data_IF_142078926543
#
_entry.id   IF_142078926543
#
_cell.length_a   1.000
_cell.length_b   1.000
_cell.length_c   1.000
_cell.angle_alpha   90.00
_cell.angle_beta   90.00
_cell.angle_gamma   90.00
#
_symmetry.space_group_name_H-M   'P 1'
#
loop_
_entity.id
_entity.type
_entity.pdbx_description
1 polymer ?
#
# COMPACT_ATOMS: atom_id res chain seq x y z
N UNK A 1 -25.11 29.56 4.64
CA UNK A 1 -23.65 29.24 5.62
C UNK A 1 -23.13 27.97 4.63
N UNK A 2 -22.09 28.09 3.64
CA UNK A 2 -21.64 27.43 2.61
C UNK A 2 -21.67 25.30 3.27
N UNK A 3 -22.64 24.73 2.99
CA UNK A 3 -22.52 23.42 2.96
C UNK A 3 -21.61 22.73 2.90
N UNK A 4 -20.33 22.56 3.25
CA UNK A 4 -18.50 22.08 2.76
C UNK A 4 -19.64 20.12 2.95
N UNK A 5 -19.49 20.02 1.56
CA UNK A 5 -19.83 18.51 1.39
C UNK A 5 -18.76 17.41 1.78
N UNK A 6 -19.50 16.85 2.92
CA UNK A 6 -18.11 15.91 3.58
C UNK A 6 -18.17 14.69 2.67
N UNK A 7 -16.77 13.91 2.68
CA UNK A 7 -16.71 12.94 1.54
C UNK A 7 -15.65 13.04 0.26
N UNK A 8 -15.16 13.72 0.32
CA UNK A 8 -14.17 14.03 -0.40
C UNK A 8 -12.51 14.07 -0.46
N UNK A 9 -12.58 13.43 1.29
CA UNK A 9 -11.30 12.84 1.53
C UNK A 9 -10.94 11.85 0.22
N UNK A 10 -10.39 12.37 -1.16
CA UNK A 10 -9.94 11.46 -1.94
C UNK A 10 -8.77 10.13 -1.08
N UNK A 11 -8.91 9.01 -1.66
CA UNK A 11 -8.36 8.24 -1.53
C UNK A 11 -6.63 8.74 -1.20
N UNK A 12 -6.22 9.72 -2.09
CA UNK A 12 -4.89 10.33 -1.98
C UNK A 12 -4.61 10.67 -1.25
N UNK A 13 -5.84 11.37 -0.72
CA UNK A 13 -5.36 12.19 1.02
C UNK A 13 -5.28 11.51 2.12
N UNK A 14 -5.99 10.33 2.39
CA UNK A 14 -5.95 8.86 3.13
C UNK A 14 -4.44 8.63 3.31
N UNK A 15 -4.07 8.02 1.82
CA UNK A 15 -2.92 7.62 1.36
C UNK A 15 -1.77 8.75 2.04
N UNK A 16 -1.39 9.76 1.76
CA UNK A 16 -0.74 10.76 2.38
C UNK A 16 -0.83 10.86 4.23
N UNK A 17 -1.93 11.04 4.49
CA UNK A 17 -2.44 10.52 6.41
C UNK A 17 -1.59 9.43 6.99
N UNK A 18 -1.61 8.40 6.20
CA UNK A 18 -0.98 7.09 6.03
C UNK A 18 0.74 7.21 6.54
N UNK A 19 1.27 7.53 5.07
CA UNK A 19 2.57 7.62 5.04
C UNK A 19 2.67 8.54 6.43
N UNK A 20 2.66 10.16 6.39
CA UNK A 20 2.95 10.48 7.39
C UNK A 20 2.56 10.42 9.08
N UNK A 21 1.68 9.31 9.18
CA UNK A 21 0.98 8.42 10.07
C UNK A 21 2.43 7.24 10.75
N UNK A 22 2.79 6.60 9.69
CA UNK A 22 3.65 5.50 9.56
C UNK A 22 5.06 6.42 9.76
N UNK A 23 5.84 7.46 9.50
CA UNK A 23 6.88 8.35 9.89
C UNK A 23 6.77 8.39 10.93
N UNK A 24 5.92 9.00 11.95
CA UNK A 24 5.71 9.38 13.31
C UNK A 24 5.79 8.39 14.41
N UNK A 25 5.11 7.00 13.93
CA UNK A 25 5.33 6.21 14.60
C UNK A 25 5.03 4.81 13.53
N UNK A 26 6.32 3.53 13.77
CA UNK A 26 5.55 2.74 12.97
C UNK A 26 4.39 1.71 13.80
N UNK A 27 4.35 1.62 14.37
CA UNK A 27 3.39 0.67 15.23
C UNK A 27 1.89 1.41 15.34
N UNK A 28 1.50 2.72 14.73
CA UNK A 28 0.66 3.75 14.34
C UNK A 28 -0.12 3.21 13.31
N UNK A 29 -0.81 1.48 13.29
CA UNK A 29 -1.39 1.07 11.95
C UNK A 29 -2.97 1.09 11.70
N UNK A 30 -3.45 2.10 13.04
CA UNK A 30 -4.99 2.38 12.61
C UNK A 30 -5.19 2.90 10.97
N UNK A 31 -4.63 4.15 10.74
CA UNK A 31 -4.62 4.44 9.72
C UNK A 31 -4.51 4.07 8.24
N UNK A 32 -3.53 2.86 8.46
CA UNK A 32 -3.50 1.71 7.39
C UNK A 32 -4.00 1.34 7.39
N UNK A 33 -4.74 0.27 8.41
CA UNK A 33 -5.86 -0.45 8.11
C UNK A 33 -7.31 0.00 8.16
N UNK A 34 -7.52 1.22 8.21
CA UNK A 34 -8.66 2.15 8.04
C UNK A 34 -8.37 2.19 5.98
N UNK A 35 -7.28 2.35 5.43
CA UNK A 35 -7.06 2.72 4.25
C UNK A 35 -7.25 1.34 3.98
N UNK A 36 -6.78 -0.01 4.18
CA UNK A 36 -6.95 -1.24 3.54
C UNK A 36 -8.36 -1.31 3.26
N UNK A 37 -9.30 -1.00 4.31
CA UNK A 37 -10.91 -1.90 4.58
C UNK A 37 -11.52 -0.65 3.57
N UNK A 38 -11.48 0.38 3.09
CA UNK A 38 -11.71 1.17 2.58
C UNK A 38 -11.23 0.70 0.58
N UNK A 39 -10.02 0.43 0.84
CA UNK A 39 -9.45 -0.32 -0.40
C UNK A 39 -9.91 -1.69 -0.74
N UNK A 40 -10.14 -2.45 0.12
CA UNK A 40 -10.45 -4.04 0.55
C UNK A 40 -12.39 -3.93 -0.25
N UNK A 41 -13.38 -3.14 0.05
CA UNK A 41 -14.58 -3.03 -0.29
C UNK A 41 -14.44 -2.60 -1.62
N UNK A 42 -13.76 -2.44 -2.52
CA UNK A 42 -13.46 -1.73 -4.11
C UNK A 42 -12.82 -2.77 -4.93
N UNK A 43 -11.71 -3.63 -3.99
CA UNK A 43 -10.65 -4.93 -4.38
C UNK A 43 -11.79 -6.33 -4.50
N UNK A 44 -12.13 -6.49 -5.73
CA UNK A 44 -13.20 -7.53 -6.17
C UNK A 44 -12.44 -8.82 -6.88
N UNK A 45 -11.09 -8.74 -6.84
CA UNK A 45 -10.56 -10.09 -7.61
C UNK A 45 -8.98 -10.00 -6.86
N UNK A 46 -8.57 -10.93 -7.10
CA UNK A 46 -7.03 -11.20 -6.26
C UNK A 46 -5.75 -10.30 -7.26
N UNK A 47 -5.93 -9.98 -8.49
CA UNK A 47 -5.02 -8.90 -8.86
C UNK A 47 -5.34 -7.58 -8.05
N UNK A 48 -6.24 -6.85 -7.89
CA UNK A 48 -6.51 -5.64 -7.31
C UNK A 48 -6.17 -5.50 -5.88
N UNK A 49 -5.96 -7.17 -5.25
CA UNK A 49 -5.27 -7.08 -3.65
C UNK A 49 -4.09 -7.54 -3.97
N UNK A 50 -3.57 -7.87 -4.59
CA UNK A 50 -2.15 -7.68 -5.19
C UNK A 50 -1.88 -6.18 -5.49
N UNK A 51 -2.62 -5.83 -5.90
CA UNK A 51 -1.87 -4.45 -6.41
C UNK A 51 -2.34 -3.37 -5.02
N UNK A 52 -2.95 -3.72 -4.03
CA UNK A 52 -3.11 -3.25 -2.99
C UNK A 52 -1.76 -3.42 -1.95
N UNK A 53 -1.41 -4.31 -2.33
CA UNK A 53 0.04 -4.50 -1.44
C UNK A 53 1.42 -4.12 -2.19
N UNK A 54 1.10 -3.98 -2.98
CA UNK A 54 1.93 -2.60 -3.77
C UNK A 54 1.88 -1.33 -3.34
N UNK A 55 0.72 -0.78 -3.39
CA UNK A 55 0.25 0.37 -2.90
C UNK A 55 1.00 0.66 -1.02
N UNK A 56 0.72 -0.57 -0.40
CA UNK A 56 1.53 -0.36 0.64
C UNK A 56 2.59 -0.48 0.93
N UNK A 57 3.42 -1.49 0.32
CA UNK A 57 4.64 -1.25 0.15
C UNK A 57 5.48 0.19 -0.41
N UNK A 58 4.88 0.26 -1.03
CA UNK A 58 5.41 2.11 -1.78
C UNK A 58 4.89 3.00 -0.30
N UNK A 59 4.07 2.81 0.23
CA UNK A 59 4.00 4.00 1.80
C UNK A 59 4.71 4.10 2.37
N UNK A 60 4.97 2.56 2.33
CA UNK A 60 6.04 2.14 3.95
C UNK A 60 7.78 2.67 3.57
N UNK A 61 7.82 2.58 1.84
CA UNK A 61 8.70 2.99 1.19
C UNK A 61 9.09 4.71 1.52
N UNK A 62 8.29 5.62 1.33
CA UNK A 62 8.02 6.71 1.44
C UNK A 62 7.94 7.19 2.46
N UNK A 63 7.82 6.07 3.80
CA UNK A 63 7.74 6.21 5.08
C UNK A 63 8.99 6.46 5.44
N UNK A 64 10.00 6.02 5.18
CA UNK A 64 10.93 5.99 5.10
C UNK A 64 11.28 4.21 6.15
N UNK A 65 10.51 3.05 6.03
CA UNK A 65 10.52 1.89 6.27
C UNK A 65 10.71 1.32 5.68
N UNK A 66 12.25 1.21 5.73
CA UNK A 66 12.99 0.18 4.43
C UNK A 66 12.39 -1.27 4.44
N UNK A 67 12.67 -1.74 5.49
CA UNK A 67 12.55 -3.25 6.04
C UNK A 67 10.88 -3.74 5.66
N UNK A 68 9.97 -2.94 6.48
CA UNK A 68 9.21 -3.16 5.88
C UNK A 68 8.41 -3.26 4.67
N UNK A 69 8.62 -1.90 3.77
CA UNK A 69 8.66 -1.81 2.64
C UNK A 69 9.18 -3.03 1.66
N UNK A 70 10.58 -3.77 1.78
CA UNK A 70 10.82 -4.71 1.70
C UNK A 70 10.16 -6.08 1.04
N UNK A 71 9.87 -6.70 2.66
CA UNK A 71 9.08 -7.29 3.14
C UNK A 71 7.46 -7.68 2.29
N UNK A 72 7.14 -6.15 2.61
CA UNK A 72 5.36 -6.08 1.62
C UNK A 72 6.12 -6.08 -0.08
N UNK A 73 7.04 -5.60 -0.78
CA UNK A 73 7.42 -6.23 -1.97
C UNK A 73 7.68 -7.10 -2.41
N UNK A 74 8.25 -8.27 -1.23
CA UNK A 74 8.61 -9.82 -1.93
C UNK A 74 7.43 -10.43 -1.47
N UNK A 75 6.56 -10.09 -0.29
CA UNK A 75 5.11 -10.63 -0.80
C UNK A 75 3.84 -10.50 -1.60
N UNK A 76 4.10 -9.42 -2.30
CA UNK A 76 3.25 -9.04 -3.66
C UNK A 76 4.19 -10.06 -4.73
N UNK A 77 5.58 -10.15 -4.68
CA UNK A 77 6.29 -10.59 -5.84
C UNK A 77 5.92 -12.38 -5.62
N UNK A 78 5.72 -12.50 -4.35
CA UNK A 78 5.66 -14.23 -4.08
C UNK A 78 3.61 -14.09 -4.76
N UNK A 79 3.01 -13.62 -4.75
CA UNK A 79 1.81 -13.45 -5.18
C UNK A 79 1.70 -13.78 -7.05
N UNK A 80 2.80 -12.35 -7.15
CA UNK A 80 2.69 -12.26 -8.48
C UNK A 80 3.28 -13.50 -9.21
N UNK A 81 4.64 -13.80 -8.81
CA UNK A 81 4.85 -15.62 -9.03
C UNK A 81 3.54 -16.79 -9.06
N UNK A 82 3.02 -16.70 -7.93
CA UNK A 82 1.81 -17.48 -8.17
C UNK A 82 0.50 -16.90 -9.32
N UNK A 83 0.21 -15.92 -9.51
CA UNK A 83 -0.62 -15.61 -10.50
C UNK A 83 0.15 -15.55 -11.96
N UNK A 84 1.61 -16.39 -11.97
CA UNK A 84 2.23 -16.12 -13.19
C UNK A 84 2.69 -14.81 -13.95
N UNK A 85 2.55 -14.29 -13.22
CA UNK A 85 2.65 -12.77 -13.70
C UNK A 85 4.54 -12.22 -14.08
N UNK A 86 5.35 -12.76 -14.81
CA UNK A 86 7.00 -12.95 -14.24
C UNK A 86 6.86 -11.32 -14.80
N UNK A 87 6.93 -10.86 -15.07
CA UNK A 87 7.02 -9.05 -15.24
C UNK A 87 7.15 -8.69 -14.17
N UNK A 88 6.21 -8.43 -13.27
CA UNK A 88 5.65 -7.92 -11.78
C UNK A 88 6.74 -8.69 -11.02
N UNK A 89 6.71 -9.60 -11.21
CA UNK A 89 7.41 -10.28 -10.41
C UNK A 89 8.64 -10.13 -10.11
N UNK A 90 9.63 -9.74 -11.18
CA UNK A 90 10.92 -9.32 -11.42
C UNK A 90 10.94 -7.83 -11.10
N UNK A 91 10.36 -7.19 -11.89
CA UNK A 91 9.94 -5.93 -10.44
C UNK A 91 9.77 -5.51 -9.65
N UNK A 92 8.64 -5.88 -8.68
CA UNK A 92 8.69 -6.13 -7.31
C UNK A 92 10.56 -6.76 -6.76
N UNK A 93 10.60 -8.08 -7.48
CA UNK A 93 11.66 -8.21 -6.52
C UNK A 93 13.46 -7.25 -6.71
N UNK A 94 13.06 -6.74 -7.72
CA UNK A 94 14.04 -5.26 -7.84
C UNK A 94 13.82 -4.14 -7.26
N UNK A 95 12.82 -3.82 -6.93
CA UNK A 95 12.16 -2.43 -5.55
C UNK A 95 12.63 -3.41 -4.41
N UNK A 96 12.46 -4.59 -3.81
CA UNK A 96 12.54 -4.39 -2.98
C UNK A 96 14.31 -4.82 -2.57
N UNK A 97 15.27 -5.44 -3.86
CA UNK A 97 16.26 -5.31 -3.63
C UNK A 97 17.10 -3.96 -3.43
N UNK A 98 16.07 -2.91 -3.90
CA UNK A 98 17.05 -1.67 -3.74
C UNK A 98 16.41 -0.79 -2.88
N UNK A 99 15.43 -1.22 -1.62
CA UNK A 99 15.47 -0.42 -0.67
C UNK A 99 17.09 -0.64 0.53
#
# INVERSE_FOLDING_TARGET
>A
MPEGTPDQESTESLRQRVVEALRQSTEDLSLLNEFLDRRQLEVGDSRQGMMLNVEVAHMYKEAGLKELAKEAFLDAAEQAWHERDDDLFEKLTEEANAL
#
